data_IF_032218278461
#
_entry.id   IF_032218278461
#
_cell.length_a   1.000
_cell.length_b   1.000
_cell.length_c   1.000
_cell.angle_alpha   90.00
_cell.angle_beta   90.00
_cell.angle_gamma   90.00
#
_symmetry.space_group_name_H-M   'P 1'
#
loop_
_entity.id
_entity.type
_entity.pdbx_description
1 polymer ?
#
# COMPACT_ATOMS: atom_id res chain seq x y z
N UNK A 1 12.33 -7.74 -9.30
CA UNK A 1 11.78 -7.41 -8.48
C UNK A 1 10.25 -6.19 -8.97
N UNK A 2 11.05 -5.41 -9.37
CA UNK A 2 10.62 -3.88 -10.05
C UNK A 2 10.54 -4.17 -11.65
N UNK A 3 9.58 -3.98 -12.15
CA UNK A 3 9.45 -4.03 -13.89
C UNK A 3 9.25 -2.16 -13.99
N UNK A 4 10.13 -1.52 -14.59
CA UNK A 4 10.07 -0.47 -14.65
C UNK A 4 9.79 -0.03 -16.11
N UNK A 5 9.14 0.57 -16.31
CA UNK A 5 8.57 1.15 -18.17
C UNK A 5 8.28 2.57 -17.69
N UNK A 6 8.96 3.54 -18.81
CA UNK A 6 9.29 5.34 -18.86
C UNK A 6 8.44 5.67 -19.94
N UNK A 7 7.26 6.17 -20.59
CA UNK A 7 6.42 6.60 -21.55
C UNK A 7 6.09 7.96 -21.65
N UNK A 8 6.42 9.20 -22.66
CA UNK A 8 5.57 10.24 -22.26
C UNK A 8 6.05 11.36 -20.67
N UNK A 9 6.45 10.44 -20.19
CA UNK A 9 6.56 11.57 -18.59
C UNK A 9 5.75 10.13 -17.56
N UNK A 10 5.62 9.71 -18.23
CA UNK A 10 4.91 8.46 -17.02
C UNK A 10 5.79 7.57 -16.66
N UNK A 11 6.14 7.59 -15.36
CA UNK A 11 6.77 6.06 -15.06
C UNK A 11 5.55 5.04 -14.56
N UNK A 12 5.81 3.90 -14.99
CA UNK A 12 5.22 2.54 -15.02
C UNK A 12 6.00 2.04 -13.92
N UNK A 13 5.73 1.61 -12.60
CA UNK A 13 6.15 0.92 -11.83
C UNK A 13 5.36 -0.57 -11.63
N UNK A 14 5.70 -1.45 -12.06
CA UNK A 14 4.70 -3.10 -12.14
C UNK A 14 5.85 -4.07 -10.85
N UNK A 15 5.07 -4.20 -9.71
CA UNK A 15 5.59 -5.13 -8.84
C UNK A 15 5.42 -6.62 -9.57
N UNK A 16 6.80 -6.90 -9.50
CA UNK A 16 6.80 -8.33 -10.04
C UNK A 16 7.69 -9.09 -9.16
N UNK A 17 7.40 -9.21 -7.94
CA UNK A 17 7.97 -10.25 -7.30
C UNK A 17 7.63 -11.17 -6.15
N UNK A 18 7.81 -12.47 -7.12
CA UNK A 18 7.41 -13.66 -6.76
C UNK A 18 5.81 -13.69 -7.28
N UNK A 19 5.19 -14.29 -6.62
CA UNK A 19 3.78 -14.65 -7.03
C UNK A 19 2.66 -13.76 -6.85
N UNK A 20 2.75 -13.07 -5.63
CA UNK A 20 1.65 -12.04 -5.20
C UNK A 20 2.23 -10.58 -4.75
N UNK A 21 3.68 -10.51 -5.13
CA UNK A 21 4.00 -9.06 -4.61
C UNK A 21 3.78 -9.01 -3.03
N UNK A 22 4.02 -10.13 -2.24
CA UNK A 22 4.40 -9.97 -1.02
C UNK A 22 6.12 -8.76 -0.34
N UNK A 23 5.87 -7.98 0.03
CA UNK A 23 6.75 -6.95 0.82
C UNK A 23 7.88 -7.39 1.48
N UNK A 24 8.53 -7.39 1.54
CA UNK A 24 9.84 -7.54 2.02
C UNK A 24 11.18 -6.88 2.01
N UNK A 25 12.05 -6.67 2.61
CA UNK A 25 12.87 -5.57 3.29
C UNK A 25 13.67 -5.24 1.12
N UNK A 26 14.04 -6.36 0.32
CA UNK A 26 14.33 -6.13 -0.77
C UNK A 26 13.51 -5.39 -1.62
N UNK A 27 11.86 -5.39 -1.37
CA UNK A 27 11.29 -4.80 -2.44
C UNK A 27 10.45 -3.31 -1.22
N UNK A 28 11.25 -3.09 -0.67
CA UNK A 28 10.60 -1.99 0.25
C UNK A 28 11.62 -0.59 -0.04
N UNK A 29 13.34 -0.80 -0.26
CA UNK A 29 13.74 -0.58 -0.47
C UNK A 29 14.11 -0.52 -1.85
N UNK A 30 13.75 -1.26 -3.08
CA UNK A 30 14.04 -1.16 -4.49
C UNK A 30 12.43 0.00 -4.66
N UNK A 31 11.60 0.02 -4.06
CA UNK A 31 10.37 0.99 -4.54
C UNK A 31 10.80 2.26 -3.93
N UNK A 32 11.53 2.19 -2.86
CA UNK A 32 11.99 3.97 -2.18
C UNK A 32 12.72 4.10 -3.08
N UNK A 33 13.72 3.56 -3.39
CA UNK A 33 14.52 4.30 -4.95
C UNK A 33 13.99 4.35 -5.84
N UNK A 34 12.99 3.75 -6.38
CA UNK A 34 12.06 4.18 -7.60
C UNK A 34 11.61 5.78 -7.30
N UNK A 35 10.96 5.63 -5.48
CA UNK A 35 10.15 6.98 -5.87
C UNK A 35 10.85 7.93 -5.81
N UNK A 36 11.70 7.88 -5.08
CA UNK A 36 13.48 9.13 -5.34
C UNK A 36 13.96 9.24 -6.45
N UNK A 37 14.12 8.61 -7.27
CA UNK A 37 14.62 8.67 -8.61
C UNK A 37 13.47 9.10 -9.42
N UNK A 38 11.87 8.99 -8.74
CA UNK A 38 11.01 10.00 -9.69
C UNK A 38 10.49 11.62 -9.05
N UNK A 39 11.89 12.05 -8.55
CA UNK A 39 12.31 13.27 -8.19
C UNK A 39 12.28 13.84 -9.91
N UNK A 40 13.22 13.16 -10.25
CA UNK A 40 13.73 13.64 -12.06
C UNK A 40 12.78 14.31 -12.32
N UNK A 41 13.12 15.91 -13.12
CA UNK A 41 12.26 16.18 -13.99
C UNK A 41 11.45 15.77 -14.98
N UNK A 42 12.05 14.72 -15.57
CA UNK A 42 11.80 13.96 -17.26
C UNK A 42 10.53 13.05 -16.09
N UNK A 43 10.43 12.84 -15.42
CA UNK A 43 8.99 12.25 -14.57
C UNK A 43 7.93 12.82 -14.23
N UNK A 44 6.48 12.94 -14.68
CA UNK A 44 5.47 13.83 -14.38
C UNK A 44 4.51 13.10 -13.53
N UNK A 45 4.31 12.00 -13.68
CA UNK A 45 3.18 11.29 -12.47
C UNK A 45 4.07 9.80 -12.59
N UNK A 46 4.06 8.79 -11.58
CA UNK A 46 3.82 7.18 -11.58
C UNK A 46 2.84 6.75 -11.33
N UNK A 47 2.73 5.56 -11.96
CA UNK A 47 1.31 4.39 -12.13
C UNK A 47 2.42 3.32 -11.00
N UNK A 48 2.12 3.04 -10.42
CA UNK A 48 2.03 1.84 -9.78
C UNK A 48 1.01 0.85 -9.70
N UNK A 49 1.70 -0.84 -10.02
CA UNK A 49 0.55 -1.92 -10.37
C UNK A 49 1.53 -3.20 -10.00
N UNK A 50 0.59 -4.26 -10.02
CA UNK A 50 1.20 -5.45 -9.64
C UNK A 50 1.30 -6.44 -10.84
N UNK A 51 1.59 -8.26 -10.22
CA UNK A 51 1.64 -8.74 -11.46
C UNK A 51 0.78 -9.70 -11.16
N UNK A 52 0.06 -10.51 -12.13
CA UNK A 52 -0.99 -11.40 -12.28
C UNK A 52 -2.45 -11.08 -11.61
N UNK A 53 -2.84 -11.72 -10.67
CA UNK A 53 -4.32 -11.72 -9.97
C UNK A 53 -3.90 -10.54 -8.41
N UNK A 54 -2.87 -10.06 -8.17
CA UNK A 54 -2.36 -9.50 -7.41
C UNK A 54 -1.93 -8.20 -7.56
N UNK A 55 -2.30 -7.03 -6.95
CA UNK A 55 -1.93 -5.93 -6.84
C UNK A 55 -0.20 -6.20 -5.43
N UNK A 56 -0.76 -6.20 -4.34
CA UNK A 56 0.24 -7.10 -3.78
C UNK A 56 -0.44 -7.65 -2.22
N UNK A 57 0.01 -9.00 -1.60
CA UNK A 57 -0.75 -9.58 -0.96
C UNK A 57 -0.26 -8.47 0.92
N UNK A 58 0.71 -7.93 0.75
CA UNK A 58 1.12 -6.98 2.05
C UNK A 58 2.16 -7.90 2.26
N UNK A 59 2.93 -7.54 3.62
CA UNK A 59 3.91 -8.01 4.25
C UNK A 59 4.14 -9.53 4.11
N UNK A 60 5.49 -10.02 3.88
CA UNK A 60 5.94 -11.14 3.62
C UNK A 60 6.13 -12.16 5.22
N UNK A 61 4.77 -12.61 5.80
CA UNK A 61 4.70 -12.83 6.54
C UNK A 61 5.47 -14.20 6.89
N UNK A 62 6.13 -15.47 5.74
CA UNK A 62 6.92 -16.36 6.11
C UNK A 62 7.85 -15.91 5.77
N UNK A 63 8.30 -14.60 5.69
CA UNK A 63 9.76 -14.27 5.46
C UNK A 63 10.28 -13.62 7.08
N UNK A 64 9.04 -12.64 7.67
CA UNK A 64 8.68 -12.69 8.77
C UNK A 64 9.23 -13.78 9.96
N UNK A 65 8.22 -15.20 9.51
CA UNK A 65 8.56 -15.83 10.96
C UNK A 65 9.85 -16.93 10.34
N UNK A 66 10.45 -16.94 9.26
CA UNK A 66 11.87 -17.64 9.21
C UNK A 66 12.82 -16.54 9.60
N UNK A 67 12.81 -15.47 9.47
CA UNK A 67 14.15 -14.59 9.82
C UNK A 67 13.95 -13.71 11.19
N UNK A 68 12.81 -13.50 11.91
CA UNK A 68 12.08 -13.34 13.06
C UNK A 68 12.51 -11.94 13.15
N UNK A 69 12.87 -11.57 14.51
CA UNK A 69 12.53 -10.28 15.40
C UNK A 69 13.90 -9.42 14.73
N UNK A 70 14.77 -10.21 14.58
CA UNK A 70 16.01 -8.86 13.85
C UNK A 70 15.49 -8.53 12.65
N UNK A 71 14.95 -9.84 11.85
CA UNK A 71 14.29 -8.74 10.31
C UNK A 71 13.39 -7.79 10.55
N UNK A 72 12.62 -8.44 11.27
CA UNK A 72 11.36 -7.24 11.72
C UNK A 72 11.66 -5.79 12.04
N UNK A 73 13.00 -6.21 13.15
CA UNK A 73 13.54 -4.49 13.55
C UNK A 73 14.14 -3.72 12.51
N UNK A 74 14.68 -4.49 11.26
CA UNK A 74 15.14 -3.51 10.00
C UNK A 74 13.77 -3.68 9.10
N UNK A 75 13.33 -4.38 8.87
CA UNK A 75 11.81 -4.35 8.24
C UNK A 75 10.83 -3.13 8.07
N UNK A 76 10.39 -3.56 9.80
CA UNK A 76 9.48 -2.28 9.68
C UNK A 76 9.51 -0.74 9.46
N UNK A 77 10.62 -0.51 9.92
CA UNK A 77 11.09 0.63 9.80
C UNK A 77 10.86 1.11 7.64
N UNK A 78 11.75 0.09 7.08
CA UNK A 78 11.39 -0.01 6.15
C UNK A 78 10.11 0.48 5.06
N UNK A 79 9.38 -0.30 5.25
CA UNK A 79 8.05 -0.03 5.40
C UNK A 79 7.43 1.08 5.53
N UNK A 80 7.74 1.90 6.70
CA UNK A 80 7.34 3.12 6.82
C UNK A 80 7.70 4.33 5.83
N UNK A 81 9.19 3.92 5.95
CA UNK A 81 10.12 5.03 4.89
C UNK A 81 9.10 4.63 3.53
N UNK A 82 8.68 3.30 2.87
CA UNK A 82 8.13 3.32 1.50
C UNK A 82 6.88 3.73 1.89
N UNK A 83 6.00 4.07 2.90
CA UNK A 83 4.78 4.80 2.68
C UNK A 83 5.35 5.95 2.59
N UNK A 84 5.68 6.51 3.36
CA UNK A 84 6.27 8.01 3.30
C UNK A 84 6.81 8.12 2.39
N UNK A 85 7.65 7.59 1.43
CA UNK A 85 7.85 8.15 0.03
C UNK A 85 6.82 8.17 -0.77
N UNK A 86 5.72 7.05 -0.70
CA UNK A 86 4.57 7.00 -1.64
C UNK A 86 3.86 8.12 -1.53
N UNK A 87 3.79 8.58 -0.67
CA UNK A 87 2.40 9.58 0.04
C UNK A 87 3.05 11.22 -0.22
N UNK A 88 4.82 10.94 -0.45
CA UNK A 88 4.98 12.21 -0.40
C UNK A 88 5.76 13.06 -1.67
N UNK A 89 6.01 11.52 -2.30
CA UNK A 89 6.26 12.08 -3.69
C UNK A 89 5.87 13.12 -4.42
N UNK A 90 6.68 13.89 -5.34
CA UNK A 90 6.53 15.35 -5.42
C UNK A 90 5.80 15.14 -6.85
N UNK A 91 4.99 14.38 -7.64
CA UNK A 91 4.53 13.84 -8.58
C UNK A 91 3.10 13.28 -8.10
N UNK A 92 2.31 13.05 -9.09
CA UNK A 92 1.23 12.37 -8.88
C UNK A 92 1.46 10.87 -8.63
N UNK A 93 0.95 10.53 -8.31
CA UNK A 93 0.75 9.06 -8.06
C UNK A 93 -0.09 7.99 -8.40
N UNK A 94 -0.40 6.72 -8.98
CA UNK A 94 -1.64 6.29 -9.32
C UNK A 94 -1.58 5.00 -9.16
N UNK A 95 -2.19 4.47 -8.17
CA UNK A 95 -2.42 2.90 -8.09
C UNK A 95 -3.23 2.40 -9.38
N UNK A 96 -2.68 1.69 -9.87
CA UNK A 96 -3.48 1.08 -10.99
C UNK A 96 -3.39 -0.46 -10.16
N UNK A 97 -4.56 -1.01 -9.52
CA UNK A 97 -4.94 -2.09 -8.95
C UNK A 97 -5.33 -3.47 -9.51
N UNK A 98 -4.52 -4.34 -10.28
CA UNK A 98 -4.97 -4.78 -11.14
C UNK A 98 -5.68 -6.47 -10.09
N UNK A 99 -5.91 -6.49 -8.89
CA UNK A 99 -6.36 -7.58 -8.48
C UNK A 99 -6.32 -7.23 -6.86
N UNK A 100 -6.00 -8.59 -6.39
CA UNK A 100 -6.19 -8.14 -5.03
C UNK A 100 -5.16 -7.56 -4.29
N UNK A 101 -5.20 -6.75 -3.30
CA UNK A 101 -4.22 -5.46 -2.51
C UNK A 101 -4.58 -5.79 -0.84
N UNK A 102 -4.20 -6.26 -0.19
CA UNK A 102 -4.65 -6.74 1.26
C UNK A 102 -3.11 -6.44 1.50
N UNK A 103 -3.70 -5.99 2.91
CA UNK A 103 -2.75 -5.42 4.34
C UNK A 103 -1.83 -4.10 3.82
N UNK A 104 -0.65 -4.24 4.08
CA UNK A 104 0.10 -3.48 3.47
C UNK A 104 -0.20 -2.90 1.83
N UNK A 105 -0.79 -3.91 1.32
CA UNK A 105 -1.00 -4.18 -0.12
C UNK A 105 -1.62 -2.80 -0.13
N UNK A 106 -2.96 -2.91 -0.02
CA UNK A 106 -4.04 -2.01 0.82
C UNK A 106 -3.69 -0.61 1.21
N UNK A 107 -2.80 -0.46 2.07
CA UNK A 107 -2.37 0.49 2.78
C UNK A 107 -1.17 1.48 1.19
N UNK A 108 -0.02 0.48 1.03
CA UNK A 108 0.45 1.12 -0.23
C UNK A 108 -0.26 1.65 -1.18
N UNK A 109 -1.55 0.98 -1.70
CA UNK A 109 -2.30 1.74 -2.71
C UNK A 109 -3.04 2.77 -2.04
N UNK A 110 -3.38 3.00 -0.75
CA UNK A 110 -3.94 3.98 -0.31
C UNK A 110 -3.12 5.42 -0.12
N UNK A 111 -2.00 4.96 0.14
CA UNK A 111 -1.19 6.44 0.24
C UNK A 111 -0.54 6.82 -1.06
N UNK A 112 -1.30 6.30 -2.48
CA UNK A 112 -1.45 6.83 -3.72
C UNK A 112 -2.48 7.75 -3.90
N UNK A 113 -2.38 8.81 -4.88
CA UNK A 113 -3.12 9.63 -4.78
C UNK A 113 -4.46 9.46 -5.53
N UNK A 114 -4.12 9.05 -6.44
CA UNK A 114 -6.02 8.43 -7.36
C UNK A 114 -5.84 6.65 -7.23
N UNK A 115 -6.94 5.70 -6.82
CA UNK A 115 -6.67 4.49 -6.96
C UNK A 115 -7.75 4.11 -7.98
N UNK A 116 -7.46 3.42 -8.77
CA UNK A 116 -8.32 2.16 -10.10
C UNK A 116 -8.25 1.00 -9.75
N UNK A 117 -9.46 0.24 -9.58
CA UNK A 117 -9.28 -1.28 -8.94
C UNK A 117 -10.07 -1.78 -9.93
N UNK A 118 -9.36 -3.08 -10.82
CA UNK A 118 -9.47 -3.54 -11.80
C UNK A 118 -11.43 -4.48 -11.31
N UNK A 119 -12.44 -4.54 -12.35
CA UNK A 119 -13.57 -5.02 -12.01
C UNK A 119 -13.08 -6.75 -11.73
N UNK A 120 -13.48 -7.93 -11.10
CA UNK A 120 -13.26 -9.06 -11.19
C UNK A 120 -13.53 -9.70 -9.39
N UNK A 121 -12.66 -10.84 -9.46
CA UNK A 121 -12.72 -11.18 -7.98
C UNK A 121 -11.83 -10.52 -7.02
N UNK A 122 -10.95 -9.78 -7.06
CA UNK A 122 -9.64 -8.69 -6.66
C UNK A 122 -10.53 -8.72 -5.20
N UNK A 123 -9.96 -8.86 -4.05
CA UNK A 123 -10.29 -8.46 -2.74
C UNK A 123 -9.12 -6.90 -2.86
N UNK A 124 -9.73 -5.96 -1.94
CA UNK A 124 -8.89 -4.89 -1.09
C UNK A 124 -9.40 -4.79 0.63
N UNK A 125 -8.09 -4.63 1.53
CA UNK A 125 -8.22 -5.00 3.36
C UNK A 125 -7.36 -4.41 3.62
N UNK A 126 -7.38 -5.16 5.28
CA UNK A 126 -6.69 -4.80 6.31
C UNK A 126 -6.26 -5.49 7.47
N UNK A 127 -5.96 -6.82 6.94
CA UNK A 127 -6.69 -7.79 8.08
C UNK A 127 -5.73 -7.77 9.44
N UNK A 128 -4.86 -7.29 9.72
CA UNK A 128 -4.00 -6.67 10.56
C UNK A 128 -4.18 -7.16 11.55
N UNK A 129 -5.17 -6.93 12.40
CA UNK A 129 -6.18 -7.48 13.67
C UNK A 129 -6.36 -8.80 14.11
N UNK A 130 -6.74 -9.29 12.50
CA UNK A 130 -6.87 -11.00 12.56
C UNK A 130 -5.43 -11.83 12.26
N UNK A 131 -4.25 -10.98 11.57
CA UNK A 131 -3.38 -11.89 11.80
C UNK A 131 -2.38 -11.53 13.39
N UNK A 132 -3.06 -10.23 13.92
CA UNK A 132 -2.51 -10.49 15.61
C UNK A 132 -1.94 -9.18 15.10
N UNK A 133 -1.35 -8.53 14.24
CA UNK A 133 -0.17 -7.69 14.26
C UNK A 133 -0.98 -6.11 14.48
N UNK A 134 -0.25 -4.89 15.25
CA UNK A 134 -1.14 -3.81 15.51
C UNK A 134 -0.31 -2.72 13.96
N UNK A 135 -1.47 -1.41 14.14
CA UNK A 135 -0.95 -0.81 13.04
C UNK A 135 0.26 0.43 13.34
N UNK A 136 1.25 0.11 12.88
CA UNK A 136 1.99 1.93 12.91
C UNK A 136 1.39 2.80 12.71
N UNK A 137 1.97 3.97 13.00
CA UNK A 137 1.58 5.12 13.40
C UNK A 137 0.83 5.90 11.57
N UNK A 138 2.03 5.67 10.83
CA UNK A 138 1.87 6.01 10.00
C UNK A 138 0.81 4.86 8.81
N UNK A 139 0.72 4.02 8.77
CA UNK A 139 -0.13 3.03 8.05
C UNK A 139 -1.51 3.53 8.45
N UNK A 140 -1.80 3.61 9.90
CA UNK A 140 -2.97 3.79 10.37
C UNK A 140 -3.63 5.17 9.86
N UNK A 141 -2.63 6.19 9.64
CA UNK A 141 -3.14 7.74 9.88
C UNK A 141 -3.40 7.50 8.10
N UNK A 142 -2.56 7.05 7.20
CA UNK A 142 -3.15 7.18 5.82
C UNK A 142 -4.92 6.21 5.43
N UNK A 143 -4.74 5.07 6.47
CA UNK A 143 -6.03 4.42 6.23
C UNK A 143 -7.17 5.43 6.79
N UNK A 144 -7.18 6.25 7.70
CA UNK A 144 -7.99 6.59 8.73
C UNK A 144 -7.89 8.11 7.38
N UNK A 145 -7.73 8.85 6.60
CA UNK A 145 -7.75 9.61 5.99
C UNK A 145 -8.37 9.43 4.79
N UNK A 146 -8.39 8.18 4.33
CA UNK A 146 -9.54 7.65 3.05
C UNK A 146 -10.50 6.98 3.47
N UNK A 147 -10.98 6.27 4.28
CA UNK A 147 -11.96 5.26 4.38
C UNK A 147 -12.92 6.39 5.62
N UNK A 148 -14.06 6.36 5.17
CA UNK A 148 -15.21 7.19 5.29
C UNK A 148 -15.72 6.53 6.95
N UNK A 149 -15.72 7.62 7.84
CA UNK A 149 -15.51 7.35 9.25
C UNK A 149 -16.71 6.20 10.01
N UNK A 150 -17.92 6.36 8.77
CA UNK A 150 -18.93 5.05 9.24
C UNK A 150 -18.37 3.57 9.19
N UNK A 151 -17.22 3.76 8.72
CA UNK A 151 -16.86 2.18 7.63
C UNK A 151 -15.53 1.94 8.31
N UNK A 152 -14.87 2.90 8.52
CA UNK A 152 -13.23 2.82 9.40
C UNK A 152 -12.84 1.77 10.52
N UNK A 153 -14.22 1.90 10.88
CA UNK A 153 -14.13 0.61 12.55
C UNK A 153 -14.49 -0.52 12.32
N UNK A 154 -15.58 -0.66 11.55
CA UNK A 154 -15.88 -1.91 10.95
C UNK A 154 -14.60 -2.67 9.95
N UNK A 155 -14.04 -1.69 9.07
CA UNK A 155 -13.29 -2.71 8.29
C UNK A 155 -11.78 -3.19 9.29
N UNK A 156 -11.53 -1.93 9.78
CA UNK A 156 -10.16 -2.22 11.12
C UNK A 156 -10.40 -3.17 12.03
N UNK A 157 -11.87 -3.68 12.66
CA UNK A 157 -12.01 -4.28 13.39
C UNK A 157 -11.75 -5.77 13.41
N UNK A 158 -12.76 -5.57 12.53
CA UNK A 158 -12.91 -7.10 11.26
C UNK A 158 -12.48 -8.00 10.55
N UNK A 159 -10.93 -6.87 9.85
CA UNK A 159 -10.02 -7.34 9.48
C UNK A 159 -10.56 -7.99 8.25
N UNK A 160 -11.71 -7.63 7.61
CA UNK A 160 -12.24 -8.29 6.24
C UNK A 160 -11.73 -7.74 5.22
N UNK A 161 -12.01 -8.22 4.16
CA UNK A 161 -10.95 -7.78 2.53
C UNK A 161 -12.94 -7.51 1.98
N UNK A 162 -12.78 -6.77 1.23
CA UNK A 162 -14.18 -5.81 0.72
C UNK A 162 -13.79 -6.18 -0.44
N UNK A 163 -15.01 -6.19 -1.88
CA UNK A 163 -15.36 -6.64 -3.10
C UNK A 163 -15.30 -4.84 -3.46
N UNK A 164 -14.91 -4.82 -4.61
CA UNK A 164 -14.58 -3.92 -5.51
C UNK A 164 -15.83 -2.42 -5.53
N UNK A 165 -17.15 -3.07 -5.00
CA UNK A 165 -18.27 -2.23 -5.00
C UNK A 165 -18.46 -1.43 -3.90
N UNK A 166 -17.87 -2.32 -2.22
CA UNK A 166 -17.84 -1.82 -1.19
C UNK A 166 -16.79 -1.46 -0.87
N UNK A 167 -15.73 -1.18 -1.64
CA UNK A 167 -14.28 -0.55 -1.47
C UNK A 167 -14.64 0.91 -1.96
N UNK A 168 -14.95 0.94 -3.14
CA UNK A 168 -15.80 2.48 -3.18
C UNK A 168 -16.40 2.76 -2.99
N UNK A 169 -17.78 2.09 -1.91
CA UNK A 169 -18.40 2.85 -1.59
C UNK A 169 -17.82 3.29 0.28
N UNK A 170 -16.59 2.81 0.70
CA UNK A 170 -16.09 3.21 1.80
C UNK A 170 -15.22 4.17 1.84
N UNK A 171 -14.49 4.37 0.42
CA UNK A 171 -13.57 5.26 0.04
C UNK A 171 -12.67 4.88 -0.44
N UNK A 172 -11.83 3.31 0.01
CA UNK A 172 -10.68 2.23 -0.62
C UNK A 172 -10.17 2.87 -1.75
N UNK A 173 -10.75 2.91 -2.74
CA UNK A 173 -10.82 3.34 -3.83
C UNK A 173 -11.46 4.61 -4.62
N UNK A 174 -10.63 4.97 -5.73
CA UNK A 174 -11.72 6.12 -6.56
C UNK A 174 -12.68 5.77 -7.48
N UNK A 175 -11.98 4.41 -8.49
CA UNK A 175 -12.87 4.20 -9.24
C UNK A 175 -12.61 3.10 -9.56
N UNK A 176 -13.70 1.99 -10.27
CA UNK A 176 -13.70 0.75 -10.92
C UNK A 176 -13.77 0.63 -12.46
N UNK A 177 -12.68 0.03 -12.78
CA UNK A 177 -12.52 -0.07 -14.36
C UNK A 177 -12.86 -1.48 -14.82
N UNK A 178 -12.91 -1.50 -16.19
CA UNK A 178 -13.44 -2.54 -16.60
C UNK A 178 -12.23 -3.38 -17.25
N UNK A 179 -12.13 -4.89 -17.00
CA UNK A 179 -10.80 -5.86 -17.11
C UNK A 179 -10.42 -5.46 -18.77
N UNK A 180 -9.35 -5.02 -18.41
CA UNK A 180 -8.33 -5.37 -19.45
C UNK A 180 -8.23 -3.41 -20.28
N UNK A 181 -8.93 -2.82 -19.56
CA UNK A 181 -8.54 -1.26 -19.74
C UNK A 181 -7.78 -0.63 -18.47
N UNK A 182 -7.39 -1.51 -17.66
CA UNK A 182 -6.76 -0.62 -16.16
C UNK A 182 -5.86 0.50 -16.43
N UNK A 183 -4.29 -0.43 -17.28
CA UNK A 183 -3.51 0.54 -17.46
C UNK A 183 -3.72 1.90 -18.18
N UNK A 184 -4.65 1.24 -19.15
CA UNK A 184 -5.11 2.97 -20.29
C UNK A 184 -5.52 3.75 -19.69
N UNK A 185 -6.46 3.32 -18.37
CA UNK A 185 -7.42 4.50 -17.42
C UNK A 185 -6.10 4.60 -16.59
N UNK A 186 -5.41 4.11 -15.88
CA UNK A 186 -4.44 4.54 -15.45
C UNK A 186 -3.44 5.84 -15.95
N UNK A 187 -3.21 5.39 -17.37
CA UNK A 187 -2.06 6.49 -17.94
C UNK A 187 -3.11 7.68 -18.22
N UNK A 188 -4.30 7.82 -18.36
CA UNK A 188 -5.09 8.42 -19.06
C UNK A 188 -5.55 9.64 -17.45
N UNK A 189 -5.08 8.85 -16.27
CA UNK A 189 -5.40 9.52 -15.55
C UNK A 189 -4.06 10.27 -14.62
N UNK A 190 -2.82 9.70 -15.20
CA UNK A 190 -1.63 10.12 -14.80
C UNK A 190 -1.33 11.33 -16.06
N UNK A 191 -1.50 10.85 -16.83
CA UNK A 191 -1.59 12.04 -17.90
C UNK A 191 -2.24 13.53 -17.54
N UNK A 192 -3.49 13.45 -17.27
CA UNK A 192 -4.87 14.29 -16.46
C UNK A 192 -3.71 15.52 -15.42
N UNK A 193 -3.47 14.17 -14.56
CA UNK A 193 -2.82 15.07 -13.09
C UNK A 193 -1.65 15.64 -13.69
N UNK A 194 -0.68 15.32 -14.44
CA UNK A 194 0.58 15.61 -14.85
C UNK A 194 0.63 16.87 -15.60
N UNK A 195 -0.66 17.48 -16.28
CA UNK A 195 -1.14 18.32 -17.07
C UNK A 195 -0.82 19.53 -16.03
N UNK A 196 -1.21 19.38 -14.71
CA UNK A 196 -1.21 20.32 -13.58
C UNK A 196 -0.01 21.18 -13.61
N UNK A 197 0.04 22.00 -12.89
CA UNK A 197 1.55 22.75 -12.91
C UNK A 197 2.14 21.70 -11.94
N UNK A 198 3.26 21.69 -12.37
CA UNK A 198 4.13 20.55 -10.82
C UNK A 198 4.49 20.98 -9.68
N UNK A 199 5.20 22.25 -9.38
CA UNK A 199 5.04 23.22 -8.17
C UNK A 199 3.66 23.58 -7.53
N UNK A 200 2.65 23.99 -8.19
CA UNK A 200 1.23 23.77 -7.65
C UNK A 200 0.94 22.18 -7.20
N UNK A 201 0.77 21.93 -8.08
CA UNK A 201 0.26 20.17 -7.45
C UNK A 201 1.41 20.02 -6.53
N UNK A 202 2.66 20.20 -6.32
CA UNK A 202 3.04 19.37 -5.17
C UNK A 202 3.29 19.94 -3.63
N UNK A 203 3.02 21.51 -3.50
CA UNK A 203 2.84 22.51 -2.80
C UNK A 203 1.26 22.11 -2.13
N UNK A 204 0.90 21.56 -2.90
CA UNK A 204 -0.97 21.14 -2.37
C UNK A 204 -0.78 20.12 -1.75
N UNK A 205 -0.19 19.08 -2.46
CA UNK A 205 -0.19 17.56 -2.01
C UNK A 205 0.80 17.38 -0.48
N UNK A 206 1.13 18.46 -0.68
CA UNK A 206 2.50 18.37 0.91
C UNK A 206 1.48 19.27 1.83
N UNK A 207 0.45 20.47 1.42
CA UNK A 207 -0.78 20.68 1.93
C UNK A 207 -1.43 19.68 2.69
N UNK A 208 -2.13 18.77 1.90
CA UNK A 208 -3.33 17.86 1.99
C UNK A 208 -2.64 16.83 3.05
N UNK A 209 -1.67 16.41 2.78
CA UNK A 209 -0.70 15.45 3.76
C UNK A 209 0.10 15.51 5.05
N UNK A 210 0.29 16.96 5.11
CA UNK A 210 0.73 17.63 6.58
C UNK A 210 0.06 17.29 7.46
N UNK A 211 -1.08 16.94 7.46
CA UNK A 211 -1.90 16.82 8.68
C UNK A 211 -1.70 15.25 9.60
N UNK A 212 -1.36 14.45 8.27
CA UNK A 212 -1.11 13.03 8.60
C UNK A 212 0.36 12.67 9.18
N UNK A 213 1.17 13.83 8.86
CA UNK A 213 2.71 13.62 9.20
C UNK A 213 2.78 14.10 10.41
N UNK A 214 1.85 15.24 10.62
CA UNK A 214 1.95 15.88 12.11
C UNK A 214 1.25 14.94 12.88
N UNK A 215 0.26 13.86 12.60
CA UNK A 215 -0.54 13.65 13.40
C UNK A 215 -0.14 11.81 13.64
N UNK A 216 1.00 11.45 12.86
CA UNK A 216 2.14 10.74 12.96
C UNK A 216 3.16 10.72 14.03
N UNK A 217 3.86 12.23 13.96
CA UNK A 217 4.88 12.58 15.11
C UNK A 217 4.24 12.29 16.85
N UNK A 218 2.58 13.60 16.33
CA UNK A 218 1.96 13.22 17.82
C UNK A 218 1.81 11.76 17.97
N UNK A 219 1.63 10.92 17.52
CA UNK A 219 1.88 9.31 17.85
C UNK A 219 3.21 8.53 18.38
N UNK A 220 4.31 9.31 18.42
CA UNK A 220 5.43 8.74 18.32
C UNK A 220 5.66 7.90 19.62
N UNK A 221 5.59 7.76 20.50
CA UNK A 221 5.38 7.07 21.82
C UNK A 221 4.54 5.98 21.72
N UNK A 222 3.14 5.88 20.95
CA UNK A 222 2.34 5.08 20.83
C UNK A 222 2.92 4.01 19.57
N UNK A 223 3.71 4.84 18.59
CA UNK A 223 4.54 3.84 17.38
C UNK A 223 5.15 3.15 17.64
N UNK A 224 6.23 3.45 18.87
CA UNK A 224 7.43 3.16 19.37
C UNK A 224 7.19 1.84 20.58
N UNK A 225 5.93 1.85 21.02
CA UNK A 225 5.12 0.35 21.73
C UNK A 225 4.88 -0.38 20.37
N UNK A 226 3.83 0.26 19.64
CA UNK A 226 3.80 -0.80 18.31
C UNK A 226 4.73 -1.94 17.69
N UNK A 227 6.18 -0.58 17.46
CA UNK A 227 7.01 -1.61 17.06
C UNK A 227 7.68 -2.55 18.11
N UNK A 228 7.81 -2.29 19.22
CA UNK A 228 8.17 -3.38 19.88
C UNK A 228 7.14 -4.37 20.02
N UNK A 229 5.65 -4.68 19.96
CA UNK A 229 4.77 -5.60 19.55
C UNK A 229 5.18 -6.46 18.67
N UNK A 230 5.83 -5.77 17.46
CA UNK A 230 5.86 -6.45 16.32
C UNK A 230 7.51 -7.68 16.29
N UNK A 231 7.83 -6.84 17.32
CA UNK A 231 9.07 -7.83 18.31
C UNK A 231 9.11 -9.09 18.70
N UNK A 232 7.67 -9.34 20.15
CA UNK A 232 7.68 -9.88 20.43
C UNK A 232 7.05 -11.77 20.58
N UNK A 233 7.45 -12.59 20.80
CA UNK A 233 7.33 -13.83 20.68
C UNK A 233 6.07 -14.46 20.46
N UNK A 234 4.77 -13.73 20.88
CA UNK A 234 3.28 -14.19 20.96
C UNK A 234 2.69 -13.21 19.68
N UNK A 235 3.18 -11.96 19.17
CA UNK A 235 3.16 -11.72 17.51
C UNK A 235 3.37 -12.81 16.35
N UNK A 236 4.76 -13.46 16.95
CA UNK A 236 4.75 -14.61 15.88
C UNK A 236 4.20 -15.81 15.73
N UNK A 237 3.49 -16.48 16.84
CA UNK A 237 2.72 -17.29 17.54
C UNK A 237 1.32 -16.61 16.60
N UNK A 238 0.96 -15.77 16.93
CA UNK A 238 -0.57 -15.27 16.36
C UNK A 238 -0.23 -15.40 14.64
N UNK A 239 0.79 -14.86 14.22
CA UNK A 239 1.50 -15.16 12.71
C UNK A 239 1.43 -16.70 12.49
N UNK A 240 1.93 -17.37 12.64
CA UNK A 240 1.79 -18.72 12.44
C UNK A 240 0.60 -19.04 12.52
N UNK A 241 -0.07 -19.18 13.46
CA UNK A 241 -1.81 -19.66 13.54
C UNK A 241 -2.52 -19.04 12.23
N UNK A 242 -2.44 -18.08 12.04
CA UNK A 242 -3.13 -17.09 10.95
C UNK A 242 -2.69 -18.03 9.87
N UNK A 243 -1.29 -18.14 9.56
CA UNK A 243 -1.16 -18.56 8.48
C UNK A 243 -1.50 -20.25 8.27
N UNK A 244 -1.26 -20.89 9.51
CA UNK A 244 -2.28 -22.39 9.45
C UNK A 244 -3.20 -22.77 9.11
N UNK A 245 -4.28 -21.51 9.58
CA UNK A 245 -5.62 -21.43 8.90
C UNK A 245 -5.89 -21.20 7.48
N UNK A 246 -5.00 -20.01 7.10
CA UNK A 246 -5.42 -19.52 5.84
C UNK A 246 -4.74 -20.52 4.94
N UNK A 247 -3.69 -21.30 4.82
CA UNK A 247 -3.12 -22.23 3.96
C UNK A 247 -4.45 -23.64 3.80
N UNK A 248 -4.83 -24.13 5.47
CA UNK A 248 -6.09 -25.20 4.91
C UNK A 248 -7.03 -25.48 4.36
N UNK A 249 -7.21 -23.60 4.38
CA UNK A 249 -8.77 -22.98 3.97
C UNK A 249 -8.11 -23.90 2.08
N UNK A 250 -7.63 -22.81 1.62
CA UNK A 250 -6.95 -23.25 -0.22
C UNK A 250 -6.53 -24.43 -0.36
N UNK A 251 -6.46 -25.50 0.47
CA UNK A 251 -6.16 -27.23 0.69
C UNK A 251 -8.13 -27.72 -0.02
N UNK A 252 -8.62 -26.92 0.54
CA UNK A 252 -10.30 -27.27 0.32
C UNK A 252 -11.17 -26.27 -1.02
#
# INVERSE_FOLDING_TARGET
MIERRDADGIRILKLAHGKVSAMDLELGEALIAEFKDAADPSVKAVILTGTGSSFSAGVDLFRLIKDGPEYARRFVPVLDELLLATLTCPKPVVAAINGHAIAGGCILAAACDHRIMIEGNGRIGIPELVVGVPFPALPWQIIAARVADGHLRDLVFSGRSVQIDEAKAMGLIDEKCPSGMLLNRATEVAQKLASISAGAFALTKEALYSPILERVRQLADLNARVTDAWLQPHTYENIRAYLDKTIKKSEI
#
